data_IF_886527902728
#
_entry.id   IF_886527902728
#
_cell.length_a   1.000
_cell.length_b   1.000
_cell.length_c   1.000
_cell.angle_alpha   90.00
_cell.angle_beta   90.00
_cell.angle_gamma   90.00
#
_symmetry.space_group_name_H-M   'P 1'
#
loop_
_entity.id
_entity.type
_entity.pdbx_description
1 polymer ?
#
# COMPACT_ATOMS: atom_id res chain seq x y z
N UNK A 1 58.59 19.14 -45.89
CA UNK A 1 58.49 18.55 -45.53
C UNK A 1 58.72 18.38 -44.11
N UNK A 2 58.09 18.85 -43.29
CA UNK A 2 57.01 18.35 -42.74
C UNK A 2 57.32 16.28 -42.23
N UNK A 3 57.57 16.69 -41.06
CA UNK A 3 56.94 15.49 -40.39
C UNK A 3 56.79 15.70 -38.69
N UNK A 4 55.75 16.02 -38.28
CA UNK A 4 55.20 16.22 -36.65
C UNK A 4 54.60 14.21 -36.47
N UNK A 5 54.65 13.87 -35.52
CA UNK A 5 54.42 12.97 -34.52
C UNK A 5 55.31 12.23 -34.08
N UNK A 6 55.07 11.43 -32.82
CA UNK A 6 53.73 11.74 -32.13
C UNK A 6 53.87 11.31 -30.28
N UNK A 7 53.61 11.84 -29.60
CA UNK A 7 53.49 11.16 -28.40
C UNK A 7 52.45 10.23 -28.21
N UNK A 8 53.60 9.05 -27.29
CA UNK A 8 52.80 7.19 -27.50
C UNK A 8 51.32 7.64 -26.47
N UNK A 9 50.09 8.08 -26.36
CA UNK A 9 48.48 7.47 -26.17
C UNK A 9 48.69 6.61 -25.67
N UNK A 10 48.81 6.10 -24.71
CA UNK A 10 48.63 4.38 -24.06
C UNK A 10 47.13 4.66 -23.73
N UNK A 11 46.42 4.00 -24.75
CA UNK A 11 44.66 4.05 -25.06
C UNK A 11 44.34 3.30 -23.56
N UNK A 12 43.97 4.21 -22.64
CA UNK A 12 43.19 3.53 -21.56
C UNK A 12 41.84 2.62 -22.24
N UNK A 13 42.04 1.94 -21.84
CA UNK A 13 40.37 0.52 -22.41
C UNK A 13 39.69 1.31 -21.46
N UNK A 14 38.45 1.60 -22.20
CA UNK A 14 37.09 2.36 -21.90
C UNK A 14 36.27 0.75 -20.83
N UNK A 15 35.92 0.87 -19.73
CA UNK A 15 34.97 -0.20 -19.19
C UNK A 15 33.73 -0.15 -19.66
N UNK A 16 33.75 -1.61 -20.47
CA UNK A 16 32.55 -1.94 -20.92
C UNK A 16 31.25 -1.76 -19.88
N UNK A 17 30.33 -0.93 -20.79
CA UNK A 17 29.01 -1.17 -20.07
C UNK A 17 28.14 -2.70 -19.65
N UNK A 18 28.51 -3.17 -18.52
CA UNK A 18 28.69 -4.93 -17.71
C UNK A 18 26.51 -4.36 -18.15
N UNK A 19 26.40 -5.25 -18.74
CA UNK A 19 24.86 -5.67 -19.13
C UNK A 19 24.04 -5.54 -17.84
N UNK A 20 23.50 -4.51 -16.96
CA UNK A 20 22.40 -4.41 -15.79
C UNK A 20 21.39 -5.43 -16.16
N UNK A 21 21.39 -6.73 -16.15
CA UNK A 21 19.80 -7.37 -15.86
C UNK A 21 19.19 -6.77 -15.04
N UNK A 22 17.48 -6.25 -15.49
CA UNK A 22 17.21 -5.85 -14.04
C UNK A 22 16.35 -7.17 -13.16
N UNK A 23 16.92 -7.35 -12.39
CA UNK A 23 16.52 -7.73 -11.37
C UNK A 23 15.09 -7.92 -11.49
N UNK A 24 14.01 -8.87 -12.20
CA UNK A 24 12.66 -9.02 -12.18
C UNK A 24 12.35 -8.99 -11.12
N UNK A 25 11.94 -7.89 -10.14
CA UNK A 25 11.64 -7.72 -9.04
C UNK A 25 10.59 -8.80 -8.45
N UNK A 26 10.92 -9.80 -7.44
CA UNK A 26 10.06 -10.37 -7.09
C UNK A 26 8.66 -9.70 -6.00
N UNK A 27 7.76 -9.54 -6.70
CA UNK A 27 6.52 -9.08 -6.43
C UNK A 27 5.54 -10.17 -5.88
N UNK A 28 6.27 -11.38 -6.46
CA UNK A 28 5.65 -12.85 -6.02
C UNK A 28 6.02 -13.45 -4.76
N UNK A 29 6.47 -13.02 -3.91
CA UNK A 29 6.45 -13.28 -2.43
C UNK A 29 5.77 -12.45 -1.52
N UNK A 30 4.77 -11.43 -1.42
CA UNK A 30 4.13 -10.49 -0.95
C UNK A 30 3.00 -11.21 -0.27
N UNK A 31 2.19 -12.03 -0.60
CA UNK A 31 0.89 -13.03 -0.41
C UNK A 31 1.03 -13.99 0.11
N UNK A 32 2.41 -14.83 0.29
CA UNK A 32 2.33 -16.21 0.28
C UNK A 32 1.84 -16.42 2.09
N UNK A 33 2.58 -15.45 3.17
CA UNK A 33 2.36 -15.35 4.20
C UNK A 33 1.14 -14.97 4.97
N UNK A 34 0.20 -13.99 4.04
CA UNK A 34 -1.48 -13.94 4.37
C UNK A 34 -2.48 -14.95 4.06
N UNK A 35 -1.78 -16.19 3.75
CA UNK A 35 -2.61 -17.61 3.42
C UNK A 35 -2.32 -18.71 4.29
N UNK A 36 -1.10 -17.82 4.79
CA UNK A 36 -0.42 -18.84 5.55
C UNK A 36 -1.27 -19.45 7.11
N UNK A 37 -2.13 -19.60 7.18
CA UNK A 37 -3.09 -19.54 8.49
C UNK A 37 -2.70 -20.74 9.44
N UNK A 38 -2.18 -20.74 10.85
CA UNK A 38 -2.36 -22.15 11.15
C UNK A 38 -3.48 -21.93 11.94
N UNK A 39 -4.52 -23.14 12.13
CA UNK A 39 -5.72 -23.35 12.64
C UNK A 39 -5.79 -22.80 13.87
N UNK A 40 -6.37 -21.83 14.32
CA UNK A 40 -7.07 -21.18 15.46
C UNK A 40 -7.53 -22.38 16.06
N UNK A 41 -7.38 -23.10 17.54
CA UNK A 41 -8.34 -23.73 17.95
C UNK A 41 -9.91 -23.47 18.69
N UNK A 42 -10.72 -24.21 18.57
CA UNK A 42 -12.33 -24.23 18.75
C UNK A 42 -12.34 -23.61 20.02
N UNK A 43 -12.41 -22.24 20.06
CA UNK A 43 -13.20 -21.68 21.49
C UNK A 43 -14.64 -22.22 21.19
N UNK A 44 -15.43 -22.44 22.21
CA UNK A 44 -16.65 -22.43 22.69
C UNK A 44 -17.60 -21.12 21.85
N UNK A 45 -18.87 -21.77 21.62
CA UNK A 45 -19.30 -20.65 20.58
C UNK A 45 -19.93 -19.22 21.75
N UNK A 46 -19.97 -17.87 21.43
CA UNK A 46 -20.22 -16.92 22.36
C UNK A 46 -22.18 -17.00 22.63
N UNK A 47 -22.68 -17.00 23.21
CA UNK A 47 -23.88 -16.81 23.58
C UNK A 47 -25.09 -15.83 22.68
N UNK A 48 -23.91 -14.78 21.89
CA UNK A 48 -24.27 -13.61 21.14
C UNK A 48 -24.20 -14.07 19.84
N UNK A 49 -23.15 -14.89 19.33
CA UNK A 49 -23.07 -15.85 18.07
C UNK A 49 -24.51 -15.96 17.18
N UNK A 50 -24.88 -15.16 16.50
CA UNK A 50 -25.94 -15.37 15.21
C UNK A 50 -25.64 -15.48 14.00
N UNK A 51 -25.57 -16.23 13.55
CA UNK A 51 -25.76 -16.14 11.52
C UNK A 51 -24.16 -16.14 11.25
N UNK A 52 -23.26 -15.96 12.74
CA UNK A 52 -21.76 -15.56 11.84
C UNK A 52 -21.07 -17.21 11.79
N UNK A 53 -20.47 -16.93 10.28
CA UNK A 53 -20.01 -18.52 9.91
C UNK A 53 -18.33 -18.26 10.43
N UNK A 54 -17.76 -19.71 10.67
CA UNK A 54 -16.34 -19.75 11.04
C UNK A 54 -15.41 -18.95 10.24
N UNK A 55 -15.49 -19.28 8.56
CA UNK A 55 -15.23 -18.56 7.77
C UNK A 55 -15.13 -17.07 7.65
N UNK A 56 -16.32 -16.55 7.94
CA UNK A 56 -16.47 -14.77 8.11
C UNK A 56 -15.45 -14.33 8.97
N UNK A 57 -15.83 -14.99 10.10
CA UNK A 57 -15.29 -14.69 11.21
C UNK A 57 -13.67 -14.49 11.02
N UNK A 58 -13.03 -15.49 10.29
CA UNK A 58 -11.24 -15.93 9.66
C UNK A 58 -11.17 -14.70 8.94
N UNK A 59 -11.92 -14.39 7.80
CA UNK A 59 -11.52 -13.51 6.93
C UNK A 59 -11.92 -11.99 7.55
N UNK A 60 -12.83 -11.42 8.43
CA UNK A 60 -13.09 -10.19 9.18
C UNK A 60 -11.72 -10.30 9.58
N UNK A 61 -10.99 -11.40 10.59
CA UNK A 61 -9.99 -11.17 10.89
C UNK A 61 -9.15 -10.41 10.65
N UNK A 62 -8.54 -11.58 9.19
CA UNK A 62 -7.34 -11.45 8.60
C UNK A 62 -7.61 -10.01 7.97
N UNK A 63 -8.59 -9.38 7.60
CA UNK A 63 -8.65 -8.31 6.73
C UNK A 63 -8.36 -7.15 7.44
N UNK A 64 -8.78 -7.11 8.85
CA UNK A 64 -8.52 -5.67 9.98
C UNK A 64 -6.93 -6.35 10.44
N UNK A 65 -6.42 -7.41 10.23
CA UNK A 65 -4.66 -7.25 10.48
C UNK A 65 -4.08 -6.81 8.84
N UNK A 66 -5.16 -7.01 7.89
CA UNK A 66 -4.20 -6.41 6.66
C UNK A 66 -4.31 -4.88 6.55
N UNK A 67 -5.33 -4.52 6.97
CA UNK A 67 -5.54 -2.80 7.17
C UNK A 67 -4.54 -2.11 8.18
N UNK A 68 -4.35 -2.55 9.46
CA UNK A 68 -3.23 -2.65 10.54
C UNK A 68 -2.02 -2.73 9.74
N UNK A 69 -1.27 -3.70 8.72
CA UNK A 69 -0.27 -3.54 8.11
C UNK A 69 -0.33 -2.75 7.46
N UNK A 70 -1.12 -2.12 6.70
CA UNK A 70 -1.19 -1.51 5.47
C UNK A 70 -1.18 0.23 5.84
N UNK A 71 -2.17 -0.08 7.15
CA UNK A 71 -1.43 1.61 7.80
C UNK A 71 0.08 1.84 8.34
N UNK A 72 0.14 0.76 8.77
CA UNK A 72 1.81 1.06 9.16
C UNK A 72 3.24 1.17 7.92
N UNK A 73 2.76 0.16 6.94
CA UNK A 73 3.49 0.43 5.57
C UNK A 73 2.95 2.40 5.56
N UNK A 74 1.64 2.72 4.75
CA UNK A 74 1.49 3.99 4.72
C UNK A 74 2.23 5.18 5.57
N UNK A 75 2.54 4.60 6.47
CA UNK A 75 3.21 5.13 7.56
C UNK A 75 4.46 5.91 7.79
N UNK A 76 4.95 4.37 7.06
CA UNK A 76 6.32 4.51 7.52
C UNK A 76 7.17 4.76 6.00
N UNK A 77 6.36 5.12 4.48
CA UNK A 77 6.49 5.65 3.36
C UNK A 77 6.21 6.86 3.20
N UNK A 78 5.24 7.14 4.35
CA UNK A 78 4.87 9.01 4.21
C UNK A 78 5.92 9.40 5.14
N UNK A 79 6.56 9.16 6.39
CA UNK A 79 8.09 9.44 7.00
C UNK A 79 9.27 9.42 5.79
N UNK A 80 9.47 8.34 5.42
CA UNK A 80 10.33 8.67 4.13
C UNK A 80 10.20 9.40 3.18
N UNK A 81 9.07 10.19 2.71
CA UNK A 81 8.24 10.96 1.53
C UNK A 81 9.31 12.45 2.00
N UNK A 82 8.76 12.59 3.69
CA UNK A 82 9.15 13.70 4.15
C UNK A 82 10.85 14.20 4.61
N UNK A 83 11.88 12.89 4.88
CA UNK A 83 12.73 12.94 4.68
C UNK A 83 13.44 14.28 3.52
N UNK A 84 14.97 14.83 4.19
CA UNK A 84 15.32 15.97 3.73
C UNK A 84 15.63 15.82 2.45
N UNK A 85 15.99 14.80 1.92
CA UNK A 85 16.94 14.30 0.98
C UNK A 85 15.88 13.72 -0.36
N UNK A 86 14.06 14.07 0.15
CA UNK A 86 13.67 13.48 -0.84
C UNK A 86 12.12 14.44 -0.65
N UNK A 87 12.03 14.99 0.10
CA UNK A 87 11.27 16.39 0.46
C UNK A 87 9.69 16.23 -0.54
N UNK A 88 9.49 15.37 -0.27
CA UNK A 88 8.10 15.02 -0.90
C UNK A 88 6.44 15.18 0.56
N UNK A 89 6.75 16.90 0.67
CA UNK A 89 5.65 16.82 1.95
C UNK A 89 4.51 16.69 1.71
N UNK A 90 3.72 16.71 0.79
CA UNK A 90 2.22 16.64 0.12
C UNK A 90 1.88 15.54 -0.13
N UNK A 91 2.46 14.40 -0.16
CA UNK A 91 3.02 13.24 -0.92
C UNK A 91 2.62 12.23 0.80
N UNK A 92 3.79 12.92 1.99
CA UNK A 92 3.85 12.35 3.00
C UNK A 92 2.36 13.06 3.97
N UNK A 93 1.93 13.92 3.88
CA UNK A 93 0.56 14.12 4.46
C UNK A 93 -0.63 13.07 4.02
N UNK A 94 -0.59 13.23 2.67
CA UNK A 94 -1.41 12.44 1.45
C UNK A 94 -1.56 10.79 2.32
N UNK A 95 -0.14 10.49 2.32
CA UNK A 95 -0.09 8.67 3.14
C UNK A 95 -0.58 8.68 4.48
N UNK A 96 -0.22 9.93 5.07
CA UNK A 96 -0.77 9.91 6.48
C UNK A 96 -1.94 9.75 6.86
N UNK A 97 -2.72 10.65 6.10
CA UNK A 97 -4.14 10.44 5.94
C UNK A 97 -5.13 8.71 5.82
N UNK A 98 -4.12 8.89 4.85
CA UNK A 98 -4.63 6.92 4.52
C UNK A 98 -4.22 6.38 5.29
N UNK A 99 -2.91 6.49 5.87
CA UNK A 99 -2.68 5.48 7.05
C UNK A 99 -3.74 6.09 7.95
N UNK A 100 -4.28 6.89 8.97
CA UNK A 100 -5.46 6.78 9.59
C UNK A 100 -6.42 6.33 9.11
N UNK A 101 -7.07 6.40 8.12
CA UNK A 101 -8.15 5.81 7.56
C UNK A 101 -7.82 4.16 7.76
N UNK A 102 -6.99 3.33 7.16
CA UNK A 102 -6.60 2.06 7.49
C UNK A 102 -6.79 1.91 8.71
N UNK A 103 -5.93 2.70 9.95
CA UNK A 103 -6.18 2.33 11.35
C UNK A 103 -7.43 1.98 11.56
N UNK A 104 -8.77 3.37 11.35
CA UNK A 104 -9.92 3.54 11.54
C UNK A 104 -10.57 2.47 11.14
N UNK A 105 -10.21 1.74 9.80
CA UNK A 105 -11.12 0.50 9.05
C UNK A 105 -10.85 -0.93 9.97
N UNK A 106 -10.08 -1.07 10.69
CA UNK A 106 -8.93 -1.94 11.04
C UNK A 106 -10.21 -2.28 12.70
N UNK A 107 -9.98 -0.43 13.23
CA UNK A 107 -10.36 -0.66 14.28
C UNK A 107 -12.01 -0.91 14.48
N UNK A 108 -12.58 -0.67 13.44
CA UNK A 108 -13.92 -0.28 12.81
C UNK A 108 -14.72 -2.90 12.46
N UNK A 109 -14.03 -3.34 12.33
CA UNK A 109 -13.69 -4.49 11.78
C UNK A 109 -13.82 -5.28 13.04
N UNK A 110 -12.50 -4.94 13.86
CA UNK A 110 -12.50 -5.30 15.18
C UNK A 110 -13.53 -5.29 15.92
N UNK A 111 -14.39 -4.16 16.31
CA UNK A 111 -15.37 -3.86 17.08
C UNK A 111 -16.87 -4.80 16.25
N UNK A 112 -16.92 -4.89 14.97
CA UNK A 112 -17.39 -5.53 14.23
C UNK A 112 -17.97 -7.24 15.05
N UNK A 113 -16.52 -7.79 14.69
CA UNK A 113 -16.10 -8.77 15.28
C UNK A 113 -16.24 -9.03 16.56
N UNK A 114 -16.37 -8.48 17.86
CA UNK A 114 -16.87 -8.54 18.87
C UNK A 114 -18.34 -8.13 18.97
N UNK A 115 -19.28 -7.59 18.07
CA UNK A 115 -20.31 -7.83 18.28
C UNK A 115 -21.23 -8.65 17.87
N UNK A 116 -20.60 -9.49 16.69
CA UNK A 116 -20.87 -10.32 16.18
C UNK A 116 -20.36 -11.92 17.13
N UNK A 117 -19.66 -11.48 18.58
CA UNK A 117 -19.56 -12.77 19.08
C UNK A 117 -18.15 -13.61 18.92
N UNK A 118 -17.86 -13.39 17.84
CA UNK A 118 -15.98 -13.85 17.21
C UNK A 118 -15.23 -13.51 18.49
N UNK A 119 -14.07 -13.99 17.69
CA UNK A 119 -12.98 -13.70 18.99
C UNK A 119 -12.14 -13.02 18.03
N UNK A 120 -11.72 -12.04 18.73
CA UNK A 120 -9.75 -11.31 18.36
C UNK A 120 -8.58 -11.94 18.69
N UNK A 121 -8.18 -11.96 17.75
CA UNK A 121 -6.72 -12.16 17.98
C UNK A 121 -5.64 -11.36 17.33
N UNK A 122 -4.60 -11.33 17.68
CA UNK A 122 -4.20 -9.71 17.56
C UNK A 122 -2.37 -10.67 17.19
N UNK A 123 -2.42 -9.83 15.60
CA UNK A 123 -0.66 -10.25 15.09
C UNK A 123 0.19 -9.98 14.78
N UNK A 124 0.91 -10.13 15.16
CA UNK A 124 2.37 -9.35 14.40
C UNK A 124 2.16 -8.75 13.22
N UNK A 125 2.50 -7.22 13.30
CA UNK A 125 2.25 -6.38 11.92
C UNK A 125 4.22 -6.37 11.84
N UNK A 126 4.30 -7.06 10.62
CA UNK A 126 5.44 -7.17 10.22
C UNK A 126 5.83 -5.76 9.51
N UNK A 127 7.64 -5.66 9.72
CA UNK A 127 8.11 -4.40 9.09
C UNK A 127 7.26 -4.40 7.47
N UNK A 128 8.19 -3.34 7.11
CA UNK A 128 8.27 -3.16 5.30
C UNK A 128 8.86 -4.13 4.96
N UNK A 129 8.48 -4.74 3.47
CA UNK A 129 9.29 -5.39 2.56
C UNK A 129 10.45 -4.71 2.03
N UNK A 130 10.47 -4.13 1.03
CA UNK A 130 11.35 -2.48 0.93
C UNK A 130 11.39 -2.18 1.76
N UNK A 131 12.71 -2.21 2.84
CA UNK A 131 13.43 -1.55 4.04
C UNK A 131 14.05 0.00 3.72
N UNK A 132 14.30 -0.01 2.47
CA UNK A 132 14.23 1.06 1.69
C UNK A 132 14.39 1.61 0.32
N UNK A 133 13.27 3.01 -0.02
CA UNK A 133 12.87 2.91 -1.18
C UNK A 133 14.12 4.10 -2.22
N UNK A 134 14.18 3.46 -3.21
CA UNK A 134 15.19 4.60 -4.20
C UNK A 134 14.35 5.64 -4.66
N UNK A 135 13.07 5.95 -4.40
CA UNK A 135 12.93 7.25 -4.72
C UNK A 135 11.17 7.42 -4.33
N UNK A 136 10.70 8.87 -4.09
CA UNK A 136 9.56 8.83 -3.82
C UNK A 136 8.24 7.82 -4.87
N UNK A 137 8.62 8.18 -6.19
CA UNK A 137 8.14 7.34 -7.08
C UNK A 137 7.78 6.03 -7.16
N UNK A 138 8.95 5.32 -6.70
CA UNK A 138 9.02 3.94 -5.98
C UNK A 138 8.32 3.72 -4.64
N UNK A 139 8.31 4.53 -4.14
CA UNK A 139 7.14 4.39 -2.51
C UNK A 139 5.61 4.43 -2.93
N UNK A 140 5.60 5.22 -4.20
CA UNK A 140 3.89 5.30 -4.26
C UNK A 140 4.03 3.74 -5.07
N UNK A 141 4.25 3.39 -5.55
CA UNK A 141 4.13 2.53 -6.71
C UNK A 141 4.18 1.45 -6.00
N UNK A 142 4.91 1.00 -4.65
CA UNK A 142 4.55 -0.05 -3.45
C UNK A 142 3.36 0.14 -2.91
N UNK A 143 3.23 1.62 -2.41
CA UNK A 143 1.78 1.85 -2.17
C UNK A 143 0.93 1.21 -2.52
N UNK A 144 0.83 1.79 -3.90
CA UNK A 144 0.16 1.34 -4.93
C UNK A 144 -0.65 0.01 -5.38
N UNK A 145 0.62 -1.08 -5.16
CA UNK A 145 0.35 -2.80 -4.98
C UNK A 145 -0.36 -3.22 -4.02
N UNK A 146 -0.18 -2.57 -2.66
CA UNK A 146 -0.31 -2.53 -1.27
C UNK A 146 -1.93 -2.50 -1.69
N UNK A 147 -2.30 -1.42 -1.90
CA UNK A 147 -3.97 -0.98 -1.92
C UNK A 147 -4.79 -1.81 -2.70
N UNK A 148 -4.27 -2.29 -4.11
CA UNK A 148 -4.77 -3.10 -4.41
C UNK A 148 -4.74 -4.57 -3.76
N UNK A 149 -3.93 -5.08 -3.28
CA UNK A 149 -3.85 -5.92 -2.68
C UNK A 149 -4.93 -5.93 -1.00
N UNK A 150 -5.37 -5.10 -0.53
CA UNK A 150 -6.42 -4.21 0.52
C UNK A 150 -7.51 -4.66 -0.28
N UNK A 151 -7.21 -3.87 -1.41
CA UNK A 151 -8.84 -4.00 -2.34
C UNK A 151 -9.27 -5.53 -3.10
N UNK A 152 -8.70 -6.25 -3.16
CA UNK A 152 -8.33 -7.48 -3.38
C UNK A 152 -8.84 -8.53 -1.75
N UNK A 153 -8.50 -8.15 -1.16
CA UNK A 153 -8.85 -8.80 0.21
C UNK A 153 -10.51 -8.24 0.25
N UNK A 154 -10.72 -7.21 0.30
CA UNK A 154 -11.86 -6.24 0.40
C UNK A 154 -13.23 -6.84 -0.28
N UNK A 155 -12.78 -7.49 -1.87
CA UNK A 155 -13.40 -7.48 -2.46
C UNK A 155 -14.15 -9.45 -2.43
N UNK A 156 -12.98 -10.17 -2.02
CA UNK A 156 -13.04 -11.62 -1.41
C UNK A 156 -14.10 -11.72 0.17
N UNK A 157 -13.45 -10.97 0.82
CA UNK A 157 -14.40 -11.00 2.03
C UNK A 157 -15.66 -10.63 2.06
N UNK A 158 -16.34 -9.49 0.82
CA UNK A 158 -17.49 -9.33 0.33
C UNK A 158 -17.90 -10.25 -0.54
N UNK A 159 -17.74 -11.05 -1.12
CA UNK A 159 -18.02 -12.59 -2.11
C UNK A 159 -18.11 -13.36 -0.81
N UNK A 160 -17.26 -13.30 -0.04
CA UNK A 160 -17.97 -14.59 1.21
C UNK A 160 -18.95 -14.15 2.01
N UNK A 161 -19.09 -12.96 2.54
CA UNK A 161 -20.27 -12.42 2.98
C UNK A 161 -21.78 -12.78 2.27
N UNK A 162 -21.74 -12.37 0.93
CA UNK A 162 -22.69 -13.08 -0.20
C UNK A 162 -23.30 -14.78 0.06
N UNK A 163 -21.83 -15.63 -0.32
CA UNK A 163 -22.13 -17.10 0.01
C UNK A 163 -22.63 -17.50 1.40
N UNK A 164 -22.22 -16.71 2.40
CA UNK A 164 -22.38 -17.33 3.92
C UNK A 164 -24.25 -16.73 4.02
N UNK A 165 -24.76 -15.96 3.22
CA UNK A 165 -25.93 -14.93 3.47
C UNK A 165 -25.93 -14.49 4.72
N UNK A 166 -24.68 -13.82 4.86
CA UNK A 166 -24.18 -12.44 5.77
C UNK A 166 -24.81 -11.74 5.37
N UNK A 167 -25.93 -11.01 5.35
CA UNK A 167 -26.78 -9.92 5.18
C UNK A 167 -26.34 -8.80 5.78
N UNK A 168 -26.26 -8.52 6.96
CA UNK A 168 -25.10 -7.53 8.11
C UNK A 168 -24.18 -7.31 7.46
N UNK A 169 -22.98 -8.49 7.76
CA UNK A 169 -21.48 -8.37 7.04
C UNK A 169 -21.43 -7.26 5.53
N UNK A 170 -22.31 -8.52 4.54
CA UNK A 170 -22.31 -7.96 2.70
C UNK A 170 -23.11 -6.06 3.03
N UNK A 171 -23.63 -5.49 3.78
CA UNK A 171 -24.13 -4.69 4.32
C UNK A 171 -23.16 -3.26 4.62
N UNK A 172 -22.22 -4.04 6.09
CA UNK A 172 -21.42 -3.21 6.53
C UNK A 172 -20.30 -3.00 5.42
N UNK A 173 -19.78 -3.81 4.66
CA UNK A 173 -18.83 -3.77 3.48
C UNK A 173 -19.19 -2.98 2.31
N UNK A 174 -20.41 -2.69 1.96
CA UNK A 174 -20.49 -2.49 0.94
C UNK A 174 -21.10 -0.89 0.90
N UNK A 175 -21.59 -0.15 2.68
CA UNK A 175 -21.63 0.81 2.68
C UNK A 175 -20.73 1.91 2.56
N UNK A 176 -19.55 2.26 2.55
CA UNK A 176 -18.24 2.39 2.49
C UNK A 176 -16.93 2.77 1.60
N UNK A 177 -16.44 1.16 2.51
CA UNK A 177 -14.99 0.53 2.28
C UNK A 177 -14.67 0.26 0.76
N UNK A 178 -15.70 -0.37 0.24
CA UNK A 178 -15.56 -0.52 -1.83
C UNK A 178 -15.16 0.71 -2.32
N UNK A 179 -16.20 1.83 -1.81
CA UNK A 179 -16.32 2.86 -3.29
C UNK A 179 -15.33 3.96 -2.71
N UNK A 180 -14.50 4.07 -0.97
CA UNK A 180 -13.38 4.57 -0.83
C UNK A 180 -12.31 3.87 -1.22
N UNK A 181 -12.45 2.78 -1.32
CA UNK A 181 -10.82 1.73 -1.88
C UNK A 181 -10.53 2.15 -3.12
N UNK A 182 -11.33 2.30 -4.54
CA UNK A 182 -11.67 2.02 -5.61
C UNK A 182 -11.31 4.20 -5.78
N UNK A 183 -11.87 4.74 -4.77
CA UNK A 183 -11.52 6.01 -5.26
C UNK A 183 -10.39 6.89 -4.46
N UNK A 184 -9.46 6.07 -3.75
CA UNK A 184 -8.37 6.08 -3.17
C UNK A 184 -7.72 5.93 -4.20
N UNK A 185 -7.66 4.26 -4.50
CA UNK A 185 -6.87 3.60 -5.75
C UNK A 185 -6.31 4.85 -6.98
N UNK A 186 -7.46 5.07 -7.75
CA UNK A 186 -7.46 6.01 -8.50
C UNK A 186 -6.75 7.10 -8.54
N UNK A 187 -6.84 7.77 -7.06
CA UNK A 187 -6.22 9.11 -6.64
C UNK A 187 -4.71 8.87 -6.56
N UNK A 188 -4.63 7.47 -6.15
CA UNK A 188 -2.96 7.36 -5.77
C UNK A 188 -1.91 6.84 -6.91
N UNK A 189 -3.30 6.13 -8.02
CA UNK A 189 -3.10 5.82 -9.56
C UNK A 189 -2.26 7.41 -10.85
N UNK A 190 -3.45 8.20 -10.00
CA UNK A 190 -2.84 9.86 -11.00
C UNK A 190 -2.22 10.10 -10.28
N UNK A 191 -1.14 10.46 -9.20
CA UNK A 191 -0.02 11.08 -8.64
C UNK A 191 0.72 9.99 -9.21
N UNK A 192 0.92 8.64 -9.40
CA UNK A 192 2.20 7.48 -9.58
C UNK A 192 2.22 7.97 -11.10
N UNK A 193 1.57 8.19 -11.95
CA UNK A 193 1.41 8.56 -13.22
C UNK A 193 1.74 10.19 -13.62
N UNK A 194 1.67 10.76 -12.36
CA UNK A 194 2.02 12.41 -12.79
C UNK A 194 3.70 12.21 -12.46
N UNK A 195 4.16 11.40 -11.54
CA UNK A 195 5.45 11.20 -11.02
C UNK A 195 6.28 10.21 -12.41
N UNK A 196 5.44 9.61 -13.27
CA UNK A 196 6.17 8.90 -14.21
C UNK A 196 6.38 9.72 -15.65
N UNK A 197 5.43 10.50 -15.74
CA UNK A 197 5.53 11.77 -16.82
C UNK A 197 6.40 12.66 -16.63
N UNK A 198 7.39 13.13 -15.50
CA UNK A 198 8.05 13.56 -15.24
C UNK A 198 10.07 13.37 -15.61
N UNK A 199 10.27 12.61 -16.63
CA UNK A 199 11.12 12.13 -17.32
C UNK A 199 11.87 12.87 -18.07
N UNK A 200 11.29 14.42 -18.26
CA UNK A 200 11.62 15.44 -18.87
C UNK A 200 12.50 17.05 -18.11
N UNK A 201 12.72 17.84 -18.69
CA UNK A 201 13.03 19.19 -17.83
C UNK A 201 11.86 19.96 -17.34
N UNK A 202 10.57 19.79 -18.02
CA UNK A 202 9.23 20.02 -17.70
C UNK A 202 8.80 18.93 -16.24
N UNK A 203 9.59 18.09 -15.99
CA UNK A 203 8.82 16.96 -15.30
C UNK A 203 8.68 17.15 -13.98
N UNK A 204 10.67 17.77 -13.49
CA UNK A 204 10.88 18.14 -11.90
C UNK A 204 9.98 19.20 -11.90
N UNK A 205 9.53 20.35 -12.57
CA UNK A 205 8.53 21.35 -12.49
C UNK A 205 6.86 20.77 -12.41
N UNK A 206 7.08 19.65 -13.11
CA UNK A 206 5.26 19.12 -12.38
C UNK A 206 5.60 18.42 -11.56
N UNK A 207 6.43 18.21 -11.09
CA UNK A 207 6.62 17.43 -9.56
C UNK A 207 6.42 18.51 -8.61
N UNK A 208 7.11 20.10 -8.21
CA UNK A 208 7.02 20.87 -7.93
C UNK A 208 5.19 21.32 -8.08
N UNK A 209 4.75 21.75 -9.16
CA UNK A 209 4.10 21.92 -9.80
C UNK A 209 2.30 20.97 -9.44
N UNK A 210 2.70 19.67 -9.02
CA UNK A 210 1.45 18.97 -8.64
C UNK A 210 1.53 18.65 -6.97
N UNK A 211 2.52 19.22 -6.57
CA UNK A 211 3.00 19.23 -4.85
C UNK A 211 2.11 20.65 -4.78
N UNK A 212 1.94 21.70 -5.70
CA UNK A 212 1.59 23.29 -5.63
C UNK A 212 -0.03 23.10 -5.70
N UNK A 213 -0.05 22.14 -6.71
CA UNK A 213 -2.04 22.78 -7.50
C UNK A 213 -2.69 21.59 -7.20
N UNK A 214 -2.67 20.69 -6.03
CA UNK A 214 -3.19 19.19 -5.60
C UNK A 214 -4.22 19.53 -4.26
N UNK A 215 -3.56 20.82 -3.56
CA UNK A 215 -4.45 21.23 -2.57
C UNK A 215 -4.84 22.33 -2.25
N UNK A 216 -4.40 23.21 -2.84
CA UNK A 216 -5.11 24.51 -2.51
C UNK A 216 -6.75 24.52 -2.35
N UNK A 217 -7.40 23.48 -2.80
CA UNK A 217 -8.51 23.34 -2.49
C UNK A 217 -9.43 22.25 -1.23
N UNK A 218 -8.42 22.34 -0.39
CA UNK A 218 -8.45 21.15 0.99
C UNK A 218 -8.55 22.16 2.46
N UNK A 219 -8.67 22.92 2.24
CA UNK A 219 -9.62 23.78 3.14
C UNK A 219 -10.29 23.18 4.33
N UNK A 220 -9.95 21.91 5.52
CA UNK A 220 -10.82 21.51 5.90
C UNK A 220 -10.19 21.71 7.59
N UNK A 221 -11.55 22.71 7.82
CA UNK A 221 -10.90 22.98 9.16
C UNK A 221 -11.12 21.89 10.27
N UNK A 222 -10.50 22.69 11.83
CA UNK A 222 -9.97 21.11 12.98
C UNK A 222 -10.89 20.73 13.57
#
# INVERSE_FOLDING_TARGET
METVGGVCWRRRRRPHPGRFQPRRHLIRTAISWFLEWSAVLPTPPSQVCCNYRPECEAAVHKHAALELHASFQCRAVAFYLDCDDVALKNFSRFLLLRSHQHSRTAESLTLLQNQRGGRVYFLDIRQPETPKWESGRQAMQDTLQLEKCVNQSLLDLHQLAIESCDVDLYHCLGTGYLDQQVKFIKELEDHVSNLSNVGSPEGALAEYFSEKLTLSDGDMED
#
